data_IF_471789565086
#
_entry.id   IF_471789565086
#
_cell.length_a   1.000
_cell.length_b   1.000
_cell.length_c   1.000
_cell.angle_alpha   90.00
_cell.angle_beta   90.00
_cell.angle_gamma   90.00
#
_symmetry.space_group_name_H-M   'P 1'
#
loop_
_entity.id
_entity.type
_entity.pdbx_description
1 polymer ?
#
# COMPACT_ATOMS: atom_id res chain seq x y z
N UNK A 1 -5.91 -39.47 -15.95
CA UNK A 1 -5.14 -38.39 -14.76
C UNK A 1 -4.12 -37.91 -15.14
N UNK A 2 -3.50 -36.84 -16.19
CA UNK A 2 -2.55 -36.99 -16.59
C UNK A 2 -1.83 -35.99 -15.37
N UNK A 3 -0.53 -36.01 -15.22
CA UNK A 3 0.23 -34.99 -14.79
C UNK A 3 1.00 -34.07 -15.68
N UNK A 4 0.15 -32.63 -15.84
CA UNK A 4 0.73 -31.66 -16.67
C UNK A 4 2.65 -31.14 -15.74
N UNK A 5 3.44 -32.09 -15.56
CA UNK A 5 4.85 -31.40 -15.39
C UNK A 5 4.99 -30.17 -15.85
N UNK A 6 4.53 -29.06 -15.58
CA UNK A 6 5.08 -27.94 -16.22
C UNK A 6 6.51 -27.71 -16.19
N UNK A 7 7.49 -27.97 -17.05
CA UNK A 7 8.83 -28.03 -16.80
C UNK A 7 9.03 -26.29 -16.61
N UNK A 8 8.65 -25.81 -15.22
CA UNK A 8 9.33 -24.38 -15.48
C UNK A 8 10.92 -24.27 -15.65
N UNK A 9 11.84 -23.39 -16.67
CA UNK A 9 13.08 -23.24 -16.78
C UNK A 9 13.86 -23.56 -15.07
N UNK A 10 14.55 -24.07 -14.71
CA UNK A 10 15.16 -24.49 -13.00
C UNK A 10 15.81 -22.80 -12.92
N UNK A 11 14.87 -21.89 -12.38
CA UNK A 11 15.26 -20.51 -11.79
C UNK A 11 16.67 -21.28 -10.72
N UNK A 12 17.59 -20.10 -11.20
CA UNK A 12 18.74 -20.45 -10.13
C UNK A 12 19.35 -18.89 -9.94
N UNK A 13 20.23 -19.40 -8.57
CA UNK A 13 21.02 -18.05 -8.58
C UNK A 13 22.35 -17.48 -9.20
N UNK A 14 22.63 -18.79 -9.65
CA UNK A 14 23.68 -18.41 -10.83
C UNK A 14 22.59 -18.23 -11.83
N UNK A 15 21.65 -17.90 -12.48
CA UNK A 15 21.33 -17.67 -13.55
C UNK A 15 21.15 -15.74 -13.04
N UNK A 16 20.51 -15.28 -12.00
CA UNK A 16 20.71 -13.96 -11.20
C UNK A 16 22.14 -13.45 -11.49
N UNK A 17 23.07 -13.77 -11.31
CA UNK A 17 25.03 -14.27 -11.16
C UNK A 17 25.25 -13.51 -12.61
N UNK A 18 24.87 -14.48 -13.61
CA UNK A 18 24.97 -14.15 -14.62
C UNK A 18 24.55 -12.76 -15.78
N UNK A 19 22.87 -12.60 -15.11
CA UNK A 19 22.43 -11.28 -15.23
C UNK A 19 23.45 -10.15 -14.82
N UNK A 20 24.03 -10.27 -13.73
CA UNK A 20 24.61 -9.46 -13.08
C UNK A 20 23.47 -8.66 -12.32
N UNK A 21 22.32 -9.67 -11.67
CA UNK A 21 21.15 -9.04 -11.13
C UNK A 21 20.94 -9.55 -9.84
N UNK A 22 21.64 -10.28 -9.43
CA UNK A 22 21.95 -10.97 -7.86
C UNK A 22 21.73 -9.59 -6.98
N UNK A 23 20.95 -10.19 -5.30
CA UNK A 23 21.19 -8.66 -4.59
C UNK A 23 21.23 -9.92 -3.24
N UNK A 24 22.40 -10.38 -3.28
CA UNK A 24 22.92 -11.41 -2.09
C UNK A 24 23.73 -10.77 -1.27
N UNK A 25 23.31 -10.49 0.02
CA UNK A 25 22.69 -11.93 0.69
C UNK A 25 21.07 -11.26 0.57
N UNK A 26 20.44 -10.31 0.37
CA UNK A 26 19.07 -10.10 0.75
C UNK A 26 17.92 -10.46 0.09
N UNK A 27 18.83 -11.32 -1.03
CA UNK A 27 16.97 -12.56 -1.67
C UNK A 27 17.13 -13.76 -1.58
N UNK A 28 18.18 -14.17 -0.59
CA UNK A 28 18.14 -15.49 0.01
C UNK A 28 17.27 -15.85 1.19
N UNK A 29 17.57 -17.36 1.71
CA UNK A 29 17.16 -17.77 2.90
C UNK A 29 18.17 -18.13 3.67
N UNK A 30 19.28 -18.61 3.13
CA UNK A 30 20.95 -18.92 3.79
C UNK A 30 21.16 -18.02 4.93
N UNK A 31 20.98 -16.97 5.15
CA UNK A 31 21.44 -15.96 6.20
C UNK A 31 20.35 -15.88 7.43
N UNK A 32 21.13 -16.14 8.28
CA UNK A 32 19.95 -15.91 9.69
C UNK A 32 19.82 -14.44 9.83
N UNK A 33 17.79 -14.73 9.99
CA UNK A 33 17.38 -13.23 9.82
C UNK A 33 16.75 -13.06 11.25
N UNK A 34 16.34 -11.92 11.80
CA UNK A 34 15.68 -12.01 12.73
C UNK A 34 14.15 -11.85 12.55
N UNK A 35 13.94 -11.47 11.42
CA UNK A 35 12.59 -11.01 10.76
C UNK A 35 12.30 -10.84 9.33
N UNK A 36 11.60 -11.41 8.68
CA UNK A 36 11.23 -11.54 7.13
C UNK A 36 10.74 -10.60 6.96
N UNK A 37 11.15 -8.77 6.92
CA UNK A 37 10.31 -7.84 6.42
C UNK A 37 10.86 -7.48 4.86
N UNK A 38 9.99 -7.42 3.78
CA UNK A 38 10.56 -6.61 2.57
C UNK A 38 10.84 -5.58 2.36
N UNK A 39 10.64 -4.73 3.57
CA UNK A 39 11.82 -3.44 3.83
C UNK A 39 13.17 -3.54 3.68
N UNK A 40 13.43 -4.66 4.65
CA UNK A 40 14.71 -5.21 5.05
C UNK A 40 15.48 -5.90 4.04
N UNK A 41 14.26 -6.96 3.94
CA UNK A 41 15.13 -8.34 2.37
C UNK A 41 14.20 -8.08 1.20
N UNK A 42 14.60 -8.95 0.41
CA UNK A 42 13.96 -8.64 -0.82
C UNK A 42 13.17 -9.86 -1.74
N UNK A 43 12.67 -10.41 -0.41
CA UNK A 43 11.83 -12.03 -0.13
C UNK A 43 11.98 -12.25 1.28
N UNK A 44 10.99 -13.14 1.42
CA UNK A 44 10.51 -13.99 2.75
C UNK A 44 10.67 -14.90 2.40
N UNK A 45 11.33 -16.06 3.65
CA UNK A 45 11.73 -17.29 3.87
C UNK A 45 10.80 -18.24 5.15
N UNK A 46 9.90 -17.32 5.69
CA UNK A 46 9.36 -17.70 6.69
C UNK A 46 7.83 -18.71 6.35
N UNK A 47 6.77 -19.30 6.84
CA UNK A 47 6.13 -20.11 6.70
C UNK A 47 4.77 -19.34 5.38
N UNK A 48 4.61 -18.07 6.29
CA UNK A 48 3.48 -16.95 5.77
C UNK A 48 4.00 -16.45 4.24
N UNK A 49 4.85 -16.51 3.58
CA UNK A 49 5.46 -16.21 2.37
C UNK A 49 4.68 -16.70 1.43
N UNK A 50 4.02 -17.80 0.94
CA UNK A 50 3.51 -18.06 -0.29
C UNK A 50 2.05 -17.51 0.32
N UNK A 51 1.32 -16.71 1.22
CA UNK A 51 -0.24 -16.23 1.17
C UNK A 51 0.04 -14.75 0.60
N UNK A 52 1.82 -14.36 0.86
CA UNK A 52 1.51 -12.98 0.05
C UNK A 52 2.24 -12.84 -1.09
N UNK A 53 2.65 -14.08 -1.52
CA UNK A 53 3.29 -14.63 -2.89
C UNK A 53 4.90 -13.53 -2.61
N UNK A 54 5.44 -14.11 -1.52
CA UNK A 54 6.85 -13.12 -1.62
C UNK A 54 8.01 -14.13 -0.94
N UNK A 55 8.28 -15.32 -1.78
CA UNK A 55 9.23 -16.03 -1.14
C UNK A 55 9.81 -16.09 -2.05
N UNK A 56 11.67 -16.33 -1.71
CA UNK A 56 12.72 -16.45 -1.62
C UNK A 56 12.62 -17.50 -3.05
N UNK A 57 14.00 -17.87 -3.96
CA UNK A 57 14.20 -18.53 -4.56
C UNK A 57 14.38 -19.89 -4.04
N UNK A 58 15.08 -19.80 -2.70
CA UNK A 58 15.68 -21.23 -1.91
C UNK A 58 14.95 -20.91 -0.91
N UNK A 59 13.24 -20.03 -0.79
CA UNK A 59 12.37 -20.83 0.07
C UNK A 59 12.01 -22.14 0.22
N UNK A 60 12.02 -22.96 1.70
CA UNK A 60 11.10 -24.67 1.35
C UNK A 60 9.75 -24.26 1.36
N UNK A 61 9.43 -23.14 1.95
CA UNK A 61 7.75 -22.80 1.31
C UNK A 61 8.14 -22.14 0.09
N UNK A 62 8.12 -22.18 -0.80
CA UNK A 62 7.98 -21.57 -2.38
C UNK A 62 7.03 -22.51 -2.67
N UNK A 63 6.10 -22.51 -3.11
CA UNK A 63 5.31 -23.54 -4.24
C UNK A 63 5.26 -23.64 -5.42
N UNK A 64 6.12 -24.61 -5.86
CA UNK A 64 6.18 -24.55 -7.51
C UNK A 64 4.83 -24.94 -8.30
N UNK A 65 4.67 -23.85 -9.40
CA UNK A 65 3.69 -23.98 -10.30
C UNK A 65 2.74 -22.49 -10.06
N UNK A 66 1.68 -22.40 -10.42
CA UNK A 66 0.66 -21.22 -10.28
C UNK A 66 0.68 -20.78 -8.97
N UNK A 67 1.26 -19.88 -8.02
CA UNK A 67 0.82 -19.57 -7.02
C UNK A 67 0.08 -18.44 -7.57
N UNK A 68 -1.89 -18.76 -7.68
CA UNK A 68 -2.46 -18.11 -7.29
C UNK A 68 -2.16 -17.57 -5.66
N UNK A 69 -2.21 -16.32 -5.27
CA UNK A 69 -1.74 -15.80 -3.24
C UNK A 69 -3.52 -16.15 -3.18
N UNK A 70 -3.69 -17.15 -1.76
CA UNK A 70 -4.73 -17.71 -1.60
C UNK A 70 -5.62 -16.38 -1.55
N UNK A 71 -5.16 -14.72 -1.71
CA UNK A 71 -5.82 -13.68 -2.06
C UNK A 71 -4.77 -13.16 -2.90
N UNK A 72 -5.58 -13.46 -4.00
CA UNK A 72 -5.22 -12.93 -5.51
C UNK A 72 -4.83 -11.19 -5.74
N UNK A 73 -5.69 -10.70 -4.51
CA UNK A 73 -5.97 -8.88 -4.72
C UNK A 73 -5.43 -8.47 -3.53
N UNK A 74 -4.50 -8.82 -2.72
CA UNK A 74 -3.57 -8.29 -2.03
C UNK A 74 -2.26 -7.88 -2.82
N UNK A 75 -2.13 -6.54 -2.96
CA UNK A 75 -1.03 -6.07 -3.98
C UNK A 75 0.06 -4.85 -3.10
N UNK A 76 1.46 -5.24 -3.31
CA UNK A 76 2.26 -4.10 -2.61
C UNK A 76 1.92 -2.68 -3.29
N UNK A 77 1.41 -1.85 -2.48
CA UNK A 77 0.87 -0.65 -2.78
C UNK A 77 1.46 0.40 -2.04
N UNK A 78 1.99 1.93 -2.36
CA UNK A 78 2.27 2.70 -1.71
C UNK A 78 1.14 3.05 -0.60
N UNK A 79 1.79 3.56 0.55
CA UNK A 79 0.92 4.26 1.73
C UNK A 79 1.62 6.18 1.04
N UNK A 80 0.17 6.73 1.15
CA UNK A 80 0.60 8.18 0.60
C UNK A 80 1.35 8.89 1.15
N UNK A 81 2.19 9.39 -0.33
CA UNK A 81 3.96 10.01 0.63
C UNK A 81 4.37 9.46 1.03
N UNK A 82 4.40 8.05 1.62
CA UNK A 82 5.52 7.78 2.24
C UNK A 82 6.75 6.87 1.44
N UNK A 83 7.89 6.44 1.78
CA UNK A 83 8.73 5.97 1.16
C UNK A 83 8.18 4.11 1.34
N UNK A 84 7.34 3.97 2.11
CA UNK A 84 7.24 2.24 2.73
C UNK A 84 6.43 2.08 1.46
N UNK A 85 6.13 1.01 0.70
CA UNK A 85 5.25 0.23 0.30
C UNK A 85 4.17 -1.05 1.32
N UNK A 86 3.01 -1.28 1.57
CA UNK A 86 2.21 -2.21 2.29
C UNK A 86 1.77 -3.45 1.22
N UNK A 87 1.47 -4.05 1.85
CA UNK A 87 0.76 -5.58 0.95
C UNK A 87 -0.59 -4.75 1.61
N UNK A 88 -1.87 -4.46 0.35
CA UNK A 88 -3.14 -3.70 1.14
C UNK A 88 -3.83 -4.69 -0.27
N UNK A 89 -5.63 -4.24 0.17
CA UNK A 89 -5.91 -4.28 -1.04
C UNK A 89 -6.77 -3.36 -1.74
N UNK A 90 -6.71 -2.70 -3.13
CA UNK A 90 -6.92 -1.96 -3.17
C UNK A 90 -7.98 -1.65 -4.45
N UNK A 91 -9.01 -2.76 -4.69
CA UNK A 91 -9.86 -2.88 -5.42
C UNK A 91 -10.78 -3.55 -4.98
N UNK A 92 -12.10 -2.78 -5.63
CA UNK A 92 -13.40 -3.55 -4.90
C UNK A 92 -14.55 -4.92 -5.31
N UNK A 93 -14.18 -5.97 -4.67
CA UNK A 93 -14.95 -7.28 -5.75
C UNK A 93 -16.23 -7.25 -5.19
N UNK A 94 -16.78 -6.90 -4.39
CA UNK A 94 -17.98 -6.60 -4.43
C UNK A 94 -18.80 -5.53 -3.65
N UNK A 95 -18.71 -4.03 -4.24
CA UNK A 95 -19.31 -3.41 -3.66
C UNK A 95 -19.75 -2.58 -4.90
N UNK A 96 -20.98 -1.56 -4.44
CA UNK A 96 -21.93 -0.81 -5.59
C UNK A 96 -21.03 0.28 -6.17
N UNK A 97 -21.75 0.66 -7.45
CA UNK A 97 -20.82 1.74 -8.68
C UNK A 97 -19.94 2.74 -8.05
N UNK A 98 -20.76 3.22 -6.21
CA UNK A 98 -20.42 4.35 -5.65
C UNK A 98 -19.12 3.80 -4.98
N UNK A 99 -19.35 3.27 -3.89
CA UNK A 99 -18.39 2.71 -3.14
C UNK A 99 -16.79 2.21 -3.79
N UNK A 100 -17.36 1.15 -4.44
CA UNK A 100 -16.38 0.87 -5.65
C UNK A 100 -15.40 1.81 -6.23
N UNK A 101 -16.25 3.43 -6.68
CA UNK A 101 -15.57 4.79 -7.41
C UNK A 101 -14.65 4.82 -5.55
N UNK A 102 -15.14 5.20 -4.74
CA UNK A 102 -14.52 6.08 -3.55
C UNK A 102 -13.23 5.02 -3.58
N UNK A 103 -13.40 3.81 -3.39
CA UNK A 103 -12.41 2.51 -3.02
C UNK A 103 -11.14 2.80 -4.18
N UNK A 104 -11.72 3.08 -5.38
CA UNK A 104 -10.39 2.87 -6.61
C UNK A 104 -9.90 4.86 -6.54
N UNK A 105 -10.97 5.49 -6.21
CA UNK A 105 -10.55 7.00 -6.64
C UNK A 105 -9.44 7.26 -5.49
N UNK A 106 -8.64 8.64 -6.17
CA UNK A 106 -7.07 9.03 -5.45
C UNK A 106 -8.08 10.62 -4.50
N UNK A 107 -7.28 10.70 -3.23
CA UNK A 107 -8.01 12.02 -2.64
C UNK A 107 -7.68 13.14 -3.23
N UNK A 108 -6.36 13.27 -4.02
CA UNK A 108 -5.86 14.31 -4.09
C UNK A 108 -6.94 14.58 -5.47
N UNK A 109 -7.09 13.70 -6.36
CA UNK A 109 -8.11 14.11 -7.54
C UNK A 109 -9.42 14.39 -6.91
N UNK A 110 -10.08 13.66 -6.13
CA UNK A 110 -11.31 14.34 -5.61
C UNK A 110 -11.81 15.14 -4.40
N UNK A 111 -10.53 15.97 -3.85
CA UNK A 111 -10.59 16.84 -2.72
C UNK A 111 -10.97 16.09 -1.01
N UNK A 112 -10.88 14.75 -0.79
CA UNK A 112 -10.73 14.04 -0.03
C UNK A 112 -9.95 13.29 0.58
N UNK A 113 -9.53 13.55 1.98
CA UNK A 113 -8.07 13.30 2.32
C UNK A 113 -8.60 11.81 2.78
N UNK A 114 -9.97 11.31 3.21
CA UNK A 114 -10.26 9.94 3.61
C UNK A 114 -9.58 8.90 2.94
N UNK A 115 -9.50 9.29 1.53
CA UNK A 115 -9.18 8.38 0.59
C UNK A 115 -7.91 7.93 0.56
N UNK A 116 -7.07 8.84 0.71
CA UNK A 116 -5.49 8.27 1.30
C UNK A 116 -5.26 7.78 2.20
N UNK A 117 -6.35 7.61 3.10
CA UNK A 117 -5.65 6.81 4.64
C UNK A 117 -6.03 5.13 4.64
N UNK A 118 -5.31 3.97 4.75
CA UNK A 118 -5.57 2.98 4.56
C UNK A 118 -5.93 2.52 6.15
N UNK A 119 -6.68 1.24 5.95
CA UNK A 119 -7.82 0.77 7.37
C UNK A 119 -7.48 -0.26 7.23
N UNK A 120 -7.23 -1.12 8.26
CA UNK A 120 -6.94 -1.90 8.39
C UNK A 120 -8.13 -3.06 9.56
N UNK A 121 -8.37 -4.19 8.84
CA UNK A 121 -9.55 -5.08 9.54
C UNK A 121 -8.90 -5.58 10.63
N UNK A 122 -9.53 -5.53 12.00
CA UNK A 122 -8.82 -6.30 12.95
C UNK A 122 -8.79 -7.74 13.32
N UNK A 123 -10.22 -7.75 12.33
CA UNK A 123 -10.98 -9.43 12.07
C UNK A 123 -9.76 -10.28 11.13
N UNK A 124 -9.32 -9.74 10.21
CA UNK A 124 -8.85 -10.60 8.78
C UNK A 124 -7.16 -9.98 8.98
N UNK A 125 -7.19 -9.14 9.83
CA UNK A 125 -5.31 -8.67 9.60
C UNK A 125 -5.29 -8.00 8.17
N UNK A 126 -5.60 -7.97 7.62
CA UNK A 126 -5.63 -7.31 6.26
C UNK A 126 -5.70 -5.66 6.07
N UNK A 127 -5.01 -5.44 5.35
CA UNK A 127 -4.98 -3.69 5.25
C UNK A 127 -5.54 -3.49 3.69
N UNK A 128 -6.45 -2.06 3.78
CA UNK A 128 -7.09 -2.01 2.57
C UNK A 128 -6.74 -0.70 2.10
N UNK A 129 -6.67 -0.12 0.88
CA UNK A 129 -5.77 0.63 0.54
C UNK A 129 -6.39 2.31 1.11
N UNK A 130 -8.13 2.46 1.49
CA UNK A 130 -8.94 3.13 2.34
C UNK A 130 -9.80 2.16 2.62
N UNK A 131 -10.62 3.21 3.58
CA UNK A 131 -12.00 2.96 4.45
C UNK A 131 -12.60 2.11 3.32
N UNK A 132 -13.48 2.51 2.21
CA UNK A 132 -14.43 2.48 1.17
C UNK A 132 -14.05 1.25 0.99
N UNK A 133 -12.75 0.64 0.39
CA UNK A 133 -12.13 -0.77 -0.29
C UNK A 133 -12.08 -1.85 1.11
N UNK A 134 -12.29 -1.42 2.14
CA UNK A 134 -12.45 -2.30 3.30
C UNK A 134 -13.78 -2.99 3.28
N UNK A 135 -14.66 -1.78 2.94
CA UNK A 135 -16.16 -1.92 3.51
C UNK A 135 -16.92 -2.72 2.00
N UNK A 136 -16.21 -2.67 0.89
CA UNK A 136 -16.21 -3.15 -0.36
C UNK A 136 -16.25 -4.33 -0.03
N UNK A 137 -15.15 -5.18 0.71
CA UNK A 137 -14.59 -6.30 0.78
C UNK A 137 -14.98 -7.00 1.41
N UNK A 138 -15.76 -6.23 2.53
CA UNK A 138 -15.76 -7.44 4.31
C UNK A 138 -17.03 -6.30 4.82
N UNK A 139 -17.60 -7.80 4.93
CA UNK A 139 -18.71 -6.82 6.16
C UNK A 139 -18.48 -7.64 7.32
N UNK A 140 -17.83 -6.30 8.10
CA UNK A 140 -17.62 -5.46 9.29
C UNK A 140 -17.83 -4.68 10.09
N UNK A 141 -17.97 -5.06 11.34
CA UNK A 141 -18.30 -4.13 12.34
C UNK A 141 -17.22 -2.71 12.59
N UNK A 142 -17.28 -1.38 12.73
CA UNK A 142 -16.64 -0.35 13.20
C UNK A 142 -15.59 -0.48 13.98
N UNK A 143 -15.84 -1.55 15.01
CA UNK A 143 -15.23 -1.39 16.11
C UNK A 143 -13.88 -2.44 15.90
N UNK A 144 -14.42 -3.03 14.47
CA UNK A 144 -12.80 -4.14 13.97
C UNK A 144 -12.43 -3.36 12.98
N UNK A 145 -12.46 -1.64 12.69
CA UNK A 145 -11.70 -1.13 12.16
C UNK A 145 -10.73 -0.50 12.59
N UNK A 146 -9.38 -0.39 12.28
CA UNK A 146 -8.48 1.00 12.32
C UNK A 146 -8.25 2.03 11.53
N UNK A 147 -8.52 2.58 11.16
CA UNK A 147 -7.91 3.47 10.13
C UNK A 147 -6.33 4.11 10.56
N UNK A 148 -5.79 4.31 10.06
CA UNK A 148 -3.95 4.72 9.89
C UNK A 148 -3.89 6.20 10.56
N UNK A 149 -3.20 6.50 11.26
CA UNK A 149 -2.73 8.43 12.17
C UNK A 149 -2.82 9.04 10.71
N UNK A 150 -3.07 10.27 10.15
CA UNK A 150 -2.86 11.28 9.53
C UNK A 150 -1.64 12.13 10.44
N UNK A 151 -0.53 12.54 9.73
CA UNK A 151 0.14 13.37 10.27
C UNK A 151 0.22 14.67 9.35
N UNK A 152 0.02 15.86 9.92
CA UNK A 152 -0.13 17.11 9.50
C UNK A 152 1.70 17.95 9.79
N UNK A 153 2.35 18.37 8.60
CA UNK A 153 3.71 19.36 8.71
C UNK A 153 3.48 20.03 8.05
N UNK A 154 3.90 21.59 8.51
CA UNK A 154 3.72 22.89 8.36
C UNK A 154 4.81 23.68 9.14
N UNK A 155 4.87 24.89 7.96
CA UNK A 155 5.77 25.95 9.25
C UNK A 155 4.41 27.13 9.78
N UNK A 156 3.12 26.52 9.60
CA UNK A 156 1.89 27.57 10.37
C UNK A 156 1.51 26.96 11.29
N UNK A 157 1.09 27.95 12.16
CA UNK A 157 0.70 27.66 13.72
C UNK A 157 -0.96 26.83 13.54
N UNK A 158 -1.44 27.03 12.01
CA UNK A 158 -3.02 26.34 12.04
C UNK A 158 -2.71 24.77 11.98
N UNK A 159 -1.58 24.43 11.88
CA UNK A 159 -1.04 22.92 11.98
C UNK A 159 -1.02 22.29 13.61
N UNK A 160 -1.00 23.11 14.33
CA UNK A 160 -0.89 23.43 16.03
C UNK A 160 -1.44 23.19 16.79
N UNK A 161 -3.49 23.54 15.98
CA UNK A 161 -4.36 22.74 16.62
C UNK A 161 -4.64 21.40 17.21
N UNK A 162 -4.98 21.01 18.26
CA UNK A 162 -5.82 20.15 18.59
C UNK A 162 -6.79 19.52 17.97
N UNK A 163 -7.81 20.23 16.98
CA UNK A 163 -8.65 20.00 16.50
C UNK A 163 -8.65 19.66 14.83
N UNK A 164 -8.62 18.76 14.16
CA UNK A 164 -8.71 18.38 12.57
C UNK A 164 -8.95 19.47 12.01
N UNK A 165 -7.84 19.92 11.11
CA UNK A 165 -8.52 21.26 10.58
C UNK A 165 -8.80 20.97 9.24
N UNK A 166 -10.06 21.86 8.30
CA UNK A 166 -10.32 21.47 6.99
C UNK A 166 -9.11 21.03 6.44
N UNK A 167 -8.97 20.43 4.75
CA UNK A 167 -7.79 20.01 4.38
C UNK A 167 -8.62 20.58 2.98
N UNK A 168 -8.06 21.14 1.89
CA UNK A 168 -8.56 21.38 0.43
C UNK A 168 -7.31 21.11 -0.06
N UNK A 169 -7.50 20.42 -1.42
CA UNK A 169 -5.88 19.89 -2.16
C UNK A 169 -6.02 21.12 -3.09
N UNK A 170 -4.80 21.70 -2.98
CA UNK A 170 -4.82 22.83 -4.01
C UNK A 170 -3.84 22.47 -5.48
N UNK A 171 -4.51 21.91 -6.57
CA UNK A 171 -4.07 21.47 -7.69
C UNK A 171 -3.08 22.48 -8.66
N UNK A 172 -2.66 23.81 -8.26
CA UNK A 172 -1.98 24.54 -9.11
C UNK A 172 -0.57 24.48 -7.96
N UNK A 173 -0.17 24.40 -6.72
CA UNK A 173 0.50 24.21 -6.19
C UNK A 173 1.19 22.32 -5.99
N UNK A 174 -0.42 21.54 -6.14
CA UNK A 174 -0.15 19.96 -6.01
C UNK A 174 0.06 19.41 -4.27
N UNK A 175 -0.37 20.48 -3.49
CA UNK A 175 -0.31 20.36 -2.36
C UNK A 175 -1.55 20.60 -1.49
N UNK A 176 -1.27 19.76 0.08
CA UNK A 176 -2.95 20.35 0.98
C UNK A 176 -2.54 21.67 1.43
N UNK A 177 -3.96 22.41 1.20
CA UNK A 177 -3.61 23.12 2.36
C UNK A 177 -4.94 23.46 3.45
N UNK A 178 -4.61 24.06 4.52
CA UNK A 178 -5.00 24.10 5.31
C UNK A 178 -5.82 25.66 5.78
N UNK A 179 -6.95 25.82 6.39
CA UNK A 179 -7.49 26.91 6.28
C UNK A 179 -7.41 27.36 7.62
N UNK A 180 -6.67 28.43 8.02
CA UNK A 180 -7.26 29.05 9.56
C UNK A 180 -7.43 30.49 9.98
N UNK A 181 -8.57 30.95 10.29
CA UNK A 181 -8.99 32.36 10.28
C UNK A 181 -8.55 33.47 9.23
N UNK A 182 -8.69 32.85 8.07
CA UNK A 182 -8.25 33.49 6.95
C UNK A 182 -7.03 33.55 6.20
N UNK A 183 -5.96 32.62 7.46
CA UNK A 183 -4.59 32.11 6.83
C UNK A 183 -4.70 30.85 6.07
N UNK A 184 -4.33 31.29 4.73
CA UNK A 184 -4.02 29.33 3.76
C UNK A 184 -2.69 28.81 3.97
N UNK A 185 -2.60 27.71 4.44
CA UNK A 185 -1.10 26.78 4.36
C UNK A 185 -0.37 25.98 3.68
N UNK A 186 0.28 25.96 3.08
CA UNK A 186 0.79 24.38 2.41
C UNK A 186 1.05 23.48 3.87
N UNK A 187 0.53 22.64 3.42
CA UNK A 187 0.85 21.09 4.46
C UNK A 187 1.66 20.03 4.12
N UNK A 188 2.76 19.52 4.15
CA UNK A 188 2.83 18.12 4.01
C UNK A 188 2.01 16.85 4.79
N UNK A 189 1.62 16.38 4.35
CA UNK A 189 0.65 14.81 4.88
C UNK A 189 1.22 13.89 4.51
N UNK A 190 1.21 13.43 5.86
CA UNK A 190 2.07 12.00 6.06
C UNK A 190 0.85 10.87 6.65
N UNK A 191 1.10 9.53 6.36
CA UNK A 191 0.21 8.54 7.00
C UNK A 191 0.89 7.43 7.54
N UNK A 192 0.92 7.66 9.15
CA UNK A 192 1.42 6.80 9.89
C UNK A 192 0.73 5.71 10.23
N UNK A 193 1.61 4.02 10.05
CA UNK A 193 0.96 3.42 10.93
C UNK A 193 0.66 3.64 12.26
N UNK A 194 -0.67 3.05 12.82
CA UNK A 194 -1.34 2.94 14.33
C UNK A 194 -0.46 1.97 14.92
N UNK A 195 0.18 1.87 16.16
CA UNK A 195 0.40 1.23 17.53
C UNK A 195 0.48 -0.43 16.77
N UNK A 196 -1.40 -0.14 17.32
CA UNK A 196 -1.78 -1.09 18.04
C UNK A 196 -2.06 -2.14 16.69
N UNK A 197 -1.31 -2.28 15.57
CA UNK A 197 -1.34 -2.79 13.81
C UNK A 197 -0.46 -3.06 13.45
N UNK A 198 1.14 -2.45 13.93
CA UNK A 198 1.65 -2.87 13.85
C UNK A 198 2.83 -4.12 13.74
N UNK A 199 2.59 -4.79 14.55
CA UNK A 199 3.00 -5.96 14.62
C UNK A 199 2.53 -7.14 13.18
N UNK A 200 1.36 -6.61 12.24
CA UNK A 200 0.78 -7.53 11.41
C UNK A 200 0.34 -6.88 9.79
N UNK A 201 1.08 -5.24 9.54
CA UNK A 201 0.73 -5.02 8.99
C UNK A 201 2.26 -5.53 8.29
N UNK A 202 2.19 -5.92 6.80
CA UNK A 202 3.09 -6.33 6.04
C UNK A 202 3.58 -5.45 4.94
N UNK A 203 4.72 -5.06 5.45
CA UNK A 203 6.05 -3.68 4.96
C UNK A 203 6.52 -4.30 3.53
N UNK A 204 6.24 -3.72 2.56
CA UNK A 204 6.93 -3.81 1.01
C UNK A 204 7.36 -2.83 0.57
N UNK A 205 8.25 -3.07 -0.48
CA UNK A 205 8.79 -1.87 -1.55
C UNK A 205 8.10 -1.52 -2.50
N UNK A 206 7.99 -0.88 -2.86
CA UNK A 206 7.07 -0.02 -3.60
C UNK A 206 7.51 1.46 -4.37
N UNK A 207 6.86 1.60 -5.59
CA UNK A 207 7.28 2.71 -6.50
C UNK A 207 5.87 3.44 -6.19
N UNK A 208 5.75 4.97 -6.56
CA UNK A 208 4.23 5.48 -6.69
C UNK A 208 3.31 4.77 -7.65
N UNK A 209 3.52 3.51 -8.70
CA UNK A 209 2.61 2.88 -9.16
C UNK A 209 2.54 1.30 -7.76
N UNK A 210 3.19 1.10 -7.27
CA UNK A 210 3.23 -0.08 -5.99
C UNK A 210 4.31 -0.66 -7.03
N UNK A 211 4.49 -2.05 -6.50
CA UNK A 211 5.33 -3.04 -6.87
C UNK A 211 4.82 -3.60 -8.48
N UNK A 212 5.53 -3.30 -9.18
CA UNK A 212 5.90 -4.14 -10.69
C UNK A 212 6.05 -5.76 -10.64
N UNK A 213 4.87 -6.29 -11.11
CA UNK A 213 5.04 -8.15 -10.61
C UNK A 213 4.71 -8.67 -11.85
N UNK A 214 4.16 -7.95 -12.56
CA UNK A 214 3.78 -8.83 -14.50
C UNK A 214 4.39 -7.98 -15.44
N UNK A 215 4.71 -8.51 -16.64
CA UNK A 215 5.75 -7.88 -17.66
C UNK A 215 4.62 -7.01 -18.73
N UNK A 216 5.33 -6.61 -19.76
CA UNK A 216 4.78 -5.59 -20.38
C UNK A 216 4.16 -6.41 -21.30
N UNK A 217 3.16 -5.97 -21.92
CA UNK A 217 2.22 -6.71 -22.76
C UNK A 217 2.48 -7.33 -24.13
N UNK A 218 3.32 -6.18 -24.32
CA UNK A 218 4.32 -6.28 -25.38
C UNK A 218 5.89 -7.45 -25.54
N UNK A 219 5.75 -7.50 -24.06
CA UNK A 219 6.69 -8.69 -24.02
C UNK A 219 6.43 -10.24 -24.79
N UNK A 220 7.18 -10.91 -25.41
CA UNK A 220 6.60 -12.16 -26.13
C UNK A 220 7.71 -13.66 -25.77
N UNK A 221 8.27 -13.17 -24.76
CA UNK A 221 9.35 -14.51 -24.32
C UNK A 221 8.71 -14.72 -23.11
N UNK A 222 7.77 -16.02 -22.98
CA UNK A 222 7.01 -16.70 -22.49
C UNK A 222 7.62 -17.14 -21.23
N UNK A 223 9.06 -17.03 -21.65
CA UNK A 223 10.17 -18.11 -20.37
C UNK A 223 10.12 -16.88 -19.51
N UNK A 224 10.62 -15.68 -19.46
CA UNK A 224 10.72 -14.56 -18.99
C UNK A 224 9.06 -14.34 -17.85
N UNK A 225 8.06 -14.25 -18.71
CA UNK A 225 6.74 -14.26 -18.27
C UNK A 225 6.73 -15.08 -17.15
N UNK A 226 6.50 -16.19 -17.20
CA UNK A 226 6.84 -17.03 -16.57
C UNK A 226 7.90 -16.73 -15.03
N UNK A 227 9.02 -16.66 -15.78
CA UNK A 227 9.81 -16.33 -14.31
C UNK A 227 10.07 -15.41 -13.86
N UNK A 228 9.43 -13.73 -13.98
CA UNK A 228 8.65 -12.88 -13.52
C UNK A 228 7.53 -13.42 -12.73
N UNK A 229 7.03 -14.03 -12.80
CA UNK A 229 5.75 -14.46 -11.84
C UNK A 229 5.99 -15.62 -11.03
N UNK A 230 7.52 -16.52 -10.41
CA UNK A 230 7.93 -17.37 -10.18
C UNK A 230 8.44 -17.11 -8.81
N UNK A 231 8.98 -16.04 -8.29
CA UNK A 231 9.25 -15.81 -7.48
C UNK A 231 9.87 -14.22 -6.76
N UNK A 232 10.02 -14.09 -5.68
CA UNK A 232 10.29 -12.57 -5.27
C UNK A 232 11.94 -12.58 -4.86
N UNK A 233 12.31 -11.20 -6.06
CA UNK A 233 14.10 -11.03 -5.41
C UNK A 233 13.67 -9.65 -5.90
N UNK A 234 13.51 -8.89 -5.06
CA UNK A 234 12.85 -7.36 -5.14
C UNK A 234 13.85 -6.61 -5.39
N UNK A 235 14.04 -5.99 -6.80
CA UNK A 235 14.59 -4.59 -7.07
C UNK A 235 14.81 -3.70 -7.28
N UNK A 236 15.14 -2.57 -7.41
CA UNK A 236 14.69 -0.82 -7.63
C UNK A 236 15.40 -0.63 -8.83
N UNK A 237 15.09 0.46 -9.58
CA UNK A 237 15.63 0.60 -10.50
C UNK A 237 15.04 2.87 -10.14
N UNK A 238 15.88 3.32 -10.52
CA UNK A 238 15.64 5.03 -10.60
C UNK A 238 15.51 5.55 -12.22
N UNK A 239 14.91 5.75 -12.95
CA UNK A 239 14.37 6.35 -14.10
C UNK A 239 13.97 7.60 -13.35
N UNK A 240 13.18 8.39 -15.00
CA UNK A 240 13.05 9.52 -15.32
C UNK A 240 11.66 9.63 -14.38
N UNK A 241 10.70 8.90 -13.91
CA UNK A 241 9.42 8.62 -13.34
C UNK A 241 9.85 8.31 -11.74
N UNK A 242 11.22 8.72 -11.60
CA UNK A 242 11.57 8.38 -9.95
C UNK A 242 11.93 6.54 -10.04
N UNK A 243 11.50 6.66 -8.59
CA UNK A 243 11.88 5.14 -8.64
C UNK A 243 10.84 3.86 -8.79
N UNK A 244 11.23 2.47 -9.70
CA UNK A 244 9.89 2.01 -9.75
C UNK A 244 10.96 0.39 -9.52
N UNK A 245 9.96 -0.29 -8.59
CA UNK A 245 10.27 -1.94 -8.19
C UNK A 245 9.51 -2.51 -8.88
N UNK A 246 10.42 -3.32 -9.02
CA UNK A 246 9.95 -4.97 -9.72
C UNK A 246 10.12 -6.02 -8.99
N UNK A 247 9.39 -7.13 -8.35
CA UNK A 247 9.07 -8.36 -8.12
C UNK A 247 10.59 -9.09 -8.25
N UNK A 248 10.93 -9.06 -9.63
CA UNK A 248 12.52 -9.99 -9.19
C UNK A 248 13.25 -8.97 -10.61
N UNK A 249 14.06 -9.95 -11.05
CA UNK A 249 15.23 -9.05 -12.33
C UNK A 249 14.15 -9.28 -13.82
N UNK A 250 13.63 -10.52 -13.50
CA UNK A 250 12.60 -11.63 -15.05
C UNK A 250 11.96 -10.25 -14.98
N UNK A 251 11.08 -9.60 -13.55
CA UNK A 251 9.64 -8.64 -13.81
C UNK A 251 10.43 -7.37 -14.74
N UNK A 252 11.85 -6.87 -14.54
CA UNK A 252 12.36 -5.64 -14.65
C UNK A 252 13.17 -6.04 -16.16
N UNK A 253 13.87 -7.18 -16.47
CA UNK A 253 13.88 -7.61 -17.81
C UNK A 253 12.86 -7.50 -19.14
N UNK A 254 11.69 -8.27 -18.27
CA UNK A 254 10.43 -8.12 -19.00
C UNK A 254 9.37 -6.57 -19.37
N UNK A 255 10.14 -5.63 -18.74
CA UNK A 255 9.22 -4.51 -18.64
C UNK A 255 10.85 -3.65 -19.49
N UNK A 256 11.38 -3.91 -20.32
CA UNK A 256 12.70 -3.38 -21.18
C UNK A 256 13.35 -2.49 -20.26
N UNK A 257 14.04 -3.18 -19.12
CA UNK A 257 14.62 -2.45 -18.34
C UNK A 257 16.15 -3.09 -17.77
N UNK A 258 17.23 -2.15 -17.83
CA UNK A 258 18.52 -2.58 -17.58
C UNK A 258 18.75 -3.22 -16.11
N UNK A 259 18.46 -4.54 -15.88
CA UNK A 259 18.75 -5.21 -14.76
C UNK A 259 20.02 -4.80 -14.05
N UNK A 260 21.08 -4.31 -14.84
CA UNK A 260 22.25 -4.50 -14.05
C UNK A 260 22.91 -2.95 -13.26
N UNK A 261 21.80 -2.12 -13.62
CA UNK A 261 21.91 -0.65 -12.73
C UNK A 261 20.40 -1.05 -11.65
N UNK A 262 20.34 -2.23 -11.25
CA UNK A 262 19.53 -2.58 -9.94
C UNK A 262 19.92 -1.56 -8.56
N UNK A 263 19.26 -1.10 -7.75
CA UNK A 263 19.13 -1.32 -6.25
C UNK A 263 18.52 -2.58 -5.41
N UNK A 264 19.30 -2.88 -4.57
CA UNK A 264 19.04 -4.11 -3.55
C UNK A 264 18.35 -3.29 -2.46
N UNK A 265 18.76 -2.30 -2.00
CA UNK A 265 17.64 -1.60 -1.12
C UNK A 265 17.36 -0.64 -1.27
N UNK A 266 16.15 -0.37 -0.46
CA UNK A 266 15.38 1.09 -0.85
C UNK A 266 16.02 2.20 -0.20
N UNK A 267 16.63 2.86 -0.73
CA UNK A 267 17.15 4.21 -0.07
C UNK A 267 16.83 4.59 0.72
N UNK A 268 17.03 4.77 2.17
CA UNK A 268 16.58 5.57 3.60
C UNK A 268 16.69 6.62 2.96
N UNK A 269 16.03 6.94 2.26
CA UNK A 269 15.36 9.23 2.52
C UNK A 269 15.14 9.50 3.52
N UNK A 270 16.29 9.63 4.96
CA UNK A 270 16.25 9.97 6.11
C UNK A 270 14.95 11.15 5.93
N UNK A 271 14.02 11.50 6.12
CA UNK A 271 12.87 12.19 6.09
C UNK A 271 12.81 12.61 7.78
N UNK A 272 13.97 13.02 8.36
CA UNK A 272 14.20 13.59 9.71
C UNK A 272 15.27 14.53 8.86
N UNK A 273 15.67 14.99 7.84
CA UNK A 273 16.91 16.02 7.63
C UNK A 273 15.71 17.23 7.15
N UNK A 274 14.08 17.53 7.52
CA UNK A 274 13.41 18.57 7.61
C UNK A 274 13.15 19.14 8.64
N UNK A 275 14.42 18.42 9.94
CA UNK A 275 14.59 19.34 11.29
C UNK A 275 15.10 20.59 11.44
N UNK A 276 15.57 21.03 10.05
CA UNK A 276 16.65 22.21 10.27
C UNK A 276 16.03 23.50 9.78
N UNK A 277 14.80 23.66 10.10
CA UNK A 277 13.72 25.21 10.52
C UNK A 277 13.43 25.08 11.57
N UNK A 278 13.85 26.13 12.08
CA UNK A 278 13.56 26.21 14.03
C UNK A 278 11.94 26.52 14.57
N UNK A 279 11.47 26.89 13.31
CA UNK A 279 9.91 26.92 13.31
C UNK A 279 9.26 25.92 12.82
N UNK A 280 8.96 24.56 12.94
CA UNK A 280 7.93 23.26 12.20
C UNK A 280 6.69 23.25 13.19
N UNK A 281 5.61 23.04 12.68
CA UNK A 281 4.73 23.11 13.63
C UNK A 281 4.50 21.34 13.07
N UNK A 282 4.08 20.09 14.00
CA UNK A 282 3.85 18.80 13.60
C UNK A 282 2.77 18.47 14.45
N UNK A 283 1.77 17.88 13.62
CA UNK A 283 0.75 17.31 14.64
C UNK A 283 0.10 15.91 14.37
N UNK A 284 -0.21 14.81 14.96
CA UNK A 284 -0.50 13.70 14.56
C UNK A 284 -2.06 13.44 14.76
N UNK A 285 -2.92 13.10 13.90
CA UNK A 285 -4.15 13.11 14.53
C UNK A 285 -4.80 11.54 14.55
N UNK A 286 -5.58 10.90 15.49
CA UNK A 286 -5.74 9.75 15.76
C UNK A 286 -7.07 9.82 14.91
N UNK A 287 -7.49 8.90 14.15
CA UNK A 287 -8.69 8.76 13.05
C UNK A 287 -9.69 7.49 13.81
N UNK A 288 -9.48 7.59 15.02
CA UNK A 288 -10.44 6.48 15.92
C UNK A 288 -11.99 7.45 15.80
N UNK A 289 -13.00 6.28 15.80
CA UNK A 289 -14.54 7.21 15.59
C UNK A 289 -14.65 6.78 17.19
N UNK A 290 -15.03 8.28 17.68
CA UNK A 290 -15.46 7.96 19.37
C UNK A 290 -16.99 8.11 18.87
N UNK A 291 -17.49 6.98 19.14
CA UNK A 291 -18.38 6.28 19.37
C UNK A 291 -19.88 7.17 19.57
N UNK A 292 -20.15 8.45 19.35
CA UNK A 292 -21.29 9.51 19.55
C UNK A 292 -21.56 10.16 18.97
N UNK A 293 -20.71 9.66 17.40
CA UNK A 293 -21.08 11.15 16.35
C UNK A 293 -21.54 10.60 14.83
N UNK A 294 -22.10 9.20 15.02
CA UNK A 294 -22.79 8.38 14.07
C UNK A 294 -23.29 7.05 13.79
N UNK A 295 -24.40 6.63 13.38
CA UNK A 295 -25.16 6.22 13.77
C UNK A 295 -24.83 4.56 13.06
N UNK A 296 -25.73 3.75 13.63
CA UNK A 296 -25.06 1.76 13.03
C UNK A 296 -24.64 2.22 10.86
N UNK A 297 -23.55 1.30 11.06
CA UNK A 297 -23.11 1.34 9.79
C UNK A 297 -22.50 2.78 8.96
N UNK A 298 -21.93 3.44 9.57
CA UNK A 298 -21.89 4.58 9.05
C UNK A 298 -20.21 4.95 9.78
N UNK A 299 -19.41 5.81 9.47
CA UNK A 299 -17.59 6.25 10.26
C UNK A 299 -18.18 7.59 10.06
N UNK A 300 -17.58 8.53 11.03
CA UNK A 300 -17.20 9.54 11.07
C UNK A 300 -16.21 10.01 10.23
N UNK A 301 -16.55 10.61 9.35
CA UNK A 301 -15.28 11.65 8.51
C UNK A 301 -14.94 13.09 9.21
N UNK A 302 -13.62 12.70 9.83
CA UNK A 302 -12.93 14.39 10.54
C UNK A 302 -12.81 15.47 10.02
N UNK A 303 -12.56 14.69 8.53
CA UNK A 303 -12.13 16.16 7.35
C UNK A 303 -13.82 16.75 7.00
N UNK A 304 -14.52 15.99 6.28
CA UNK A 304 -15.48 16.77 6.03
C UNK A 304 -17.02 16.81 7.03
N UNK A 305 -16.17 16.69 8.37
CA UNK A 305 -17.41 16.43 9.45
C UNK A 305 -18.77 16.26 9.24
N UNK A 306 -19.21 14.89 8.65
CA UNK A 306 -20.37 14.40 8.04
C UNK A 306 -19.71 13.03 8.70
N UNK A 307 -21.27 12.00 8.42
CA UNK A 307 -21.55 10.85 8.69
C UNK A 307 -21.09 10.26 7.26
N UNK A 308 -20.45 8.85 7.21
CA UNK A 308 -20.66 8.35 5.65
C UNK A 308 -21.04 6.92 5.99
N UNK A 309 -21.36 6.41 4.94
CA UNK A 309 -22.14 5.05 5.31
C UNK A 309 -20.86 4.03 4.72
N UNK A 310 -21.34 3.30 5.70
CA UNK A 310 -20.14 2.43 6.03
C UNK A 310 -21.09 0.67 6.01
N UNK A 311 -21.31 0.45 4.25
CA UNK A 311 -22.19 -0.38 3.85
C UNK A 311 -22.38 -0.60 2.42
N UNK A 312 -21.85 -1.70 1.66
CA UNK A 312 -22.33 -1.65 0.18
C UNK A 312 -23.50 -1.97 -0.03
N UNK A 313 -24.54 -2.08 0.83
CA UNK A 313 -25.66 -2.32 0.49
C UNK A 313 -26.67 -0.93 0.83
N UNK A 314 -26.06 -0.13 1.76
CA UNK A 314 -26.82 0.83 1.38
C UNK A 314 -26.69 2.40 1.15
N UNK A 315 -27.35 3.19 1.14
CA UNK A 315 -27.49 4.69 0.51
C UNK A 315 -27.41 5.46 1.62
N UNK A 316 -27.10 6.84 1.91
CA UNK A 316 -27.45 8.18 2.29
C UNK A 316 -28.71 8.28 2.00
N UNK A 317 -29.76 8.45 2.96
CA UNK A 317 -31.08 8.78 2.70
C UNK A 317 -31.64 9.66 4.22
N UNK A 318 -31.53 10.92 4.02
CA UNK A 318 -32.26 11.99 5.48
C UNK A 318 -31.19 11.59 6.41
N UNK A 319 -30.03 11.35 6.28
CA UNK A 319 -29.08 11.54 6.98
C UNK A 319 -28.60 10.02 8.41
N UNK A 320 -29.26 9.04 7.53
CA UNK A 320 -29.34 7.74 7.60
C UNK A 320 -28.75 6.58 6.62
N UNK A 321 -28.24 5.48 6.55
CA UNK A 321 -27.82 4.94 5.88
C UNK A 321 -28.90 3.58 5.74
N UNK A 322 -29.80 3.81 4.82
CA UNK A 322 -30.70 2.88 4.61
C UNK A 322 -30.18 1.47 3.43
N UNK A 323 -31.01 0.81 3.49
CA UNK A 323 -30.70 -0.58 2.77
C UNK A 323 -31.17 0.14 1.21
N UNK A 324 -30.44 -0.54 0.19
CA UNK A 324 -30.92 -0.03 -1.11
C UNK A 324 -32.30 -1.10 -1.48
N UNK A 325 -33.37 -0.46 -1.06
CA UNK A 325 -34.71 -0.96 -2.14
C UNK A 325 -34.45 -1.35 -3.19
N UNK A 326 -34.38 -2.91 -3.98
CA UNK A 326 -34.06 -3.45 -4.70
C UNK A 326 -35.61 -3.19 -5.41
#
# INVERSE_FOLDING_TARGET
>A
METFANNYGDISYSELKDMGADCHPLDNCKKSRNRDELGSYNCNCGSTCPEFDTCCLDSEYRVTGIPRALNSDIKCLPVYRSIIGVFMIGKCQNGDSEIESLCESNGEETDDPLLMIPATSLATKITYKNYFCLVCNEDIDKDQVVLWNLQLQSTSKAVDSSTMPQLRFDNFTRSWMVDDNGTSAAVTVTIEIEESITSFVKICKAGEKGLISNCSKEWTDDSIVQKCAAYMATVGLFGDDGWKWYRNPHCALCNYEDVKRRFCKQPILDTRHWSYLDNFFVRLFVLKDEETSCGRKMIFDKFAKKCRCNSRDSVMQDGKCLSRTT
#
